data_IF_684296927455
#
_entry.id   IF_684296927455
#
_cell.length_a   1.000
_cell.length_b   1.000
_cell.length_c   1.000
_cell.angle_alpha   90.00
_cell.angle_beta   90.00
_cell.angle_gamma   90.00
#
_symmetry.space_group_name_H-M   'P 1'
#
loop_
_entity.id
_entity.type
_entity.pdbx_description
1 polymer ?
#
# COMPACT_ATOMS: atom_id res chain seq x y z
N UNK A 1 -4.83 -18.88 -37.04
CA UNK A 1 -5.30 -17.59 -36.85
C UNK A 1 -5.29 -17.70 -35.17
N UNK A 2 -4.24 -17.38 -34.57
CA UNK A 2 -4.23 -17.21 -33.20
C UNK A 2 -3.18 -16.32 -32.34
N UNK A 3 -2.84 -15.59 -33.14
CA UNK A 3 -1.51 -15.15 -32.65
C UNK A 3 -2.12 -13.45 -31.88
N UNK A 4 -2.88 -13.01 -31.69
CA UNK A 4 -3.38 -11.82 -31.61
C UNK A 4 -4.34 -11.98 -29.56
N UNK A 5 -4.36 -12.84 -29.17
CA UNK A 5 -4.95 -12.61 -27.68
C UNK A 5 -4.23 -12.45 -26.63
N UNK A 6 -2.86 -12.77 -26.85
CA UNK A 6 -1.74 -12.56 -25.87
C UNK A 6 -1.22 -11.09 -25.69
N UNK A 7 -1.05 -10.45 -26.95
CA UNK A 7 -0.45 -9.08 -26.84
C UNK A 7 -1.74 -7.91 -26.10
N UNK A 8 -2.87 -8.07 -26.10
CA UNK A 8 -4.21 -7.80 -25.95
C UNK A 8 -4.20 -8.11 -24.40
N UNK A 9 -3.65 -9.31 -23.67
CA UNK A 9 -3.87 -9.18 -22.44
C UNK A 9 -2.48 -8.57 -21.78
N UNK A 10 -1.69 -8.52 -22.61
CA UNK A 10 -0.55 -7.88 -22.07
C UNK A 10 -0.35 -6.52 -22.04
N UNK A 11 -1.15 -5.88 -23.16
CA UNK A 11 -1.33 -4.27 -23.56
C UNK A 11 -2.05 -4.16 -22.14
N UNK A 12 -2.94 -4.82 -22.08
CA UNK A 12 -3.98 -4.11 -20.76
C UNK A 12 -2.94 -4.58 -19.25
N UNK A 13 -2.34 -5.57 -19.23
CA UNK A 13 -1.67 -5.92 -18.28
C UNK A 13 -0.71 -4.68 -17.46
N UNK A 14 0.25 -4.50 -18.96
CA UNK A 14 0.90 -3.14 -18.67
C UNK A 14 0.11 -1.61 -18.49
N UNK A 15 -1.35 -1.67 -18.95
CA UNK A 15 -1.95 -0.07 -18.74
C UNK A 15 -2.22 -0.19 -17.34
N UNK A 16 -2.50 -1.18 -17.22
CA UNK A 16 -3.34 -1.70 -15.79
C UNK A 16 -1.85 -1.69 -13.87
N UNK A 17 -0.91 -1.94 -14.78
CA UNK A 17 0.57 -1.80 -14.10
C UNK A 17 1.41 -0.79 -14.36
N UNK A 18 1.18 0.02 -15.20
CA UNK A 18 1.58 1.59 -15.67
C UNK A 18 0.41 2.74 -14.98
N UNK A 19 -0.55 2.29 -14.85
CA UNK A 19 -1.64 3.58 -13.78
C UNK A 19 -1.58 3.12 -12.45
N UNK A 20 -1.28 2.10 -12.23
CA UNK A 20 -1.01 1.69 -10.71
C UNK A 20 0.65 2.11 -10.39
N UNK A 21 1.52 2.06 -11.36
CA UNK A 21 2.55 2.36 -10.96
C UNK A 21 2.61 4.04 -11.38
N UNK A 22 1.94 4.49 -11.97
CA UNK A 22 1.70 6.44 -11.67
C UNK A 22 0.87 6.34 -10.75
N UNK A 23 0.19 5.97 -10.10
CA UNK A 23 -0.80 6.30 -8.89
C UNK A 23 0.13 6.12 -7.68
N UNK A 24 0.73 4.82 -7.76
CA UNK A 24 2.03 4.73 -6.72
C UNK A 24 3.15 5.44 -6.33
N UNK A 25 3.30 6.06 -7.66
CA UNK A 25 4.62 6.70 -7.79
C UNK A 25 4.14 8.34 -7.29
N UNK A 26 3.03 8.82 -7.48
CA UNK A 26 2.20 9.42 -7.03
C UNK A 26 2.22 9.32 -5.09
N UNK A 27 2.10 8.01 -5.14
CA UNK A 27 2.02 8.14 -3.54
C UNK A 27 3.55 7.68 -3.14
N UNK A 28 4.33 8.00 -3.66
CA UNK A 28 5.94 8.33 -3.20
C UNK A 28 6.52 9.45 -3.01
N UNK A 29 5.61 10.66 -3.11
CA UNK A 29 6.53 11.91 -3.22
C UNK A 29 5.70 12.30 -1.64
N UNK A 30 7.42 12.38 -1.26
CA UNK A 30 7.67 13.25 0.14
C UNK A 30 6.69 14.56 0.42
N UNK A 31 5.77 15.28 -0.48
CA UNK A 31 5.36 16.14 -0.91
C UNK A 31 3.77 15.93 -0.23
N UNK A 32 3.82 14.54 0.06
CA UNK A 32 2.22 14.39 0.69
C UNK A 32 2.33 14.37 1.74
N UNK A 33 3.17 14.50 2.99
CA UNK A 33 3.63 14.57 4.25
C UNK A 33 3.20 15.85 4.51
N UNK A 34 3.73 17.10 4.15
CA UNK A 34 3.46 18.59 4.16
C UNK A 34 2.49 19.26 3.73
N UNK A 35 1.71 19.00 3.11
CA UNK A 35 0.30 19.27 2.06
C UNK A 35 -0.83 18.46 2.94
N UNK A 36 -0.39 17.29 3.67
CA UNK A 36 -1.71 16.80 4.31
C UNK A 36 -2.07 17.43 5.75
N UNK A 37 -0.29 17.85 6.03
CA UNK A 37 -0.74 18.63 7.31
C UNK A 37 -1.21 20.02 7.68
N UNK A 38 -1.30 20.92 6.03
CA UNK A 38 -1.30 22.29 6.02
C UNK A 38 -3.09 21.70 5.98
N UNK A 39 -3.08 21.29 4.85
CA UNK A 39 -4.41 20.73 4.72
C UNK A 39 -5.43 20.24 5.69
N UNK A 40 -5.10 19.26 6.55
CA UNK A 40 -5.59 18.83 7.97
C UNK A 40 -6.55 20.38 8.73
N UNK A 41 -5.05 21.16 9.03
CA UNK A 41 -5.31 22.46 9.83
C UNK A 41 -6.15 23.23 9.46
N UNK A 42 -6.41 23.37 8.06
CA UNK A 42 -7.54 24.13 7.49
C UNK A 42 -9.07 23.60 7.83
N UNK A 43 -8.86 22.00 7.24
CA UNK A 43 -10.62 21.28 7.79
C UNK A 43 -10.33 21.29 9.53
N UNK A 44 -9.80 21.29 10.24
CA UNK A 44 -10.31 20.91 11.63
C UNK A 44 -10.55 22.46 12.29
N UNK A 45 -10.40 23.42 11.58
CA UNK A 45 -10.95 24.89 12.24
C UNK A 45 -12.77 25.27 11.91
N UNK A 46 -12.86 24.08 10.86
CA UNK A 46 -14.51 23.59 10.20
C UNK A 46 -15.37 22.87 10.91
N UNK A 47 -14.88 21.64 12.05
CA UNK A 47 -15.11 20.76 12.51
C UNK A 47 -15.23 20.43 14.42
N UNK A 48 -14.73 21.96 14.22
CA UNK A 48 -14.84 21.81 16.23
C UNK A 48 -16.04 22.02 16.66
N UNK A 49 -17.10 21.94 15.87
CA UNK A 49 -18.60 22.10 15.84
C UNK A 49 -19.70 20.95 16.73
N UNK A 50 -19.24 19.78 15.76
CA UNK A 50 -20.16 19.03 16.16
C UNK A 50 -19.64 17.30 15.58
N UNK A 51 -18.38 17.53 16.81
CA UNK A 51 -17.78 15.72 16.84
C UNK A 51 -17.88 15.21 18.10
N UNK A 52 -18.48 13.63 18.35
CA UNK A 52 -18.75 12.75 19.38
C UNK A 52 -16.93 12.75 19.82
N UNK A 53 -16.71 13.15 21.15
CA UNK A 53 -15.41 13.27 21.21
C UNK A 53 -14.83 12.05 21.06
N UNK A 54 -13.56 11.41 20.21
CA UNK A 54 -13.52 9.84 19.84
C UNK A 54 -12.87 9.51 20.93
N UNK A 55 -13.25 7.95 21.89
CA UNK A 55 -12.67 7.39 22.88
C UNK A 55 -11.22 6.66 22.60
N UNK A 56 -10.59 6.21 23.90
CA UNK A 56 -9.06 5.80 23.93
C UNK A 56 -9.44 4.22 23.41
N UNK A 57 -10.32 3.87 22.82
CA UNK A 57 -11.12 2.67 22.52
C UNK A 57 -10.84 2.63 21.16
N UNK A 58 -11.76 3.25 20.62
CA UNK A 58 -11.94 3.37 19.35
C UNK A 58 -10.54 4.62 18.49
N UNK A 59 -9.41 4.76 19.51
CA UNK A 59 -8.43 5.28 18.66
C UNK A 59 -7.44 4.29 18.55
N UNK A 60 -7.50 2.84 19.74
CA UNK A 60 -6.98 2.14 19.04
C UNK A 60 -7.16 1.11 18.41
N UNK A 61 -8.98 1.05 18.13
CA UNK A 61 -9.23 0.77 16.80
C UNK A 61 -8.37 0.76 15.58
N UNK A 62 -8.50 1.95 15.33
CA UNK A 62 -7.79 2.83 14.51
C UNK A 62 -6.66 2.87 14.38
N UNK A 63 -5.72 2.73 15.48
CA UNK A 63 -4.31 1.83 15.21
C UNK A 63 -4.31 0.98 14.44
N UNK A 64 -4.86 0.14 14.82
CA UNK A 64 -5.05 -1.93 14.33
C UNK A 64 -5.64 -1.43 12.95
N UNK A 65 -6.07 -0.83 12.71
CA UNK A 65 -6.66 -0.45 11.35
C UNK A 65 -5.82 -0.17 10.29
N UNK A 66 -5.03 1.00 10.74
CA UNK A 66 -4.23 1.27 10.30
C UNK A 66 -2.98 0.97 9.91
N UNK A 67 -2.56 -0.03 11.30
CA UNK A 67 -1.47 -1.38 10.76
C UNK A 67 -1.99 -2.23 9.55
N UNK A 68 -3.63 -2.98 9.81
CA UNK A 68 -3.53 -3.80 9.00
C UNK A 68 -3.39 -2.89 7.16
N UNK A 69 -3.95 -1.99 6.80
CA UNK A 69 -3.51 -0.68 5.47
C UNK A 69 -1.92 -1.26 5.31
N UNK A 70 -1.33 -0.67 6.39
CA UNK A 70 0.09 -0.88 6.31
C UNK A 70 0.86 -2.62 5.52
N UNK A 71 0.13 -3.22 6.60
CA UNK A 71 0.71 -4.56 6.05
C UNK A 71 0.13 -5.34 4.76
N UNK A 72 -1.24 -4.45 4.39
CA UNK A 72 -1.59 -4.71 3.21
C UNK A 72 -0.25 -4.03 2.13
N UNK A 73 0.02 -2.78 2.08
CA UNK A 73 1.07 -2.36 1.56
C UNK A 73 2.40 -3.18 1.08
N UNK A 74 2.58 -3.52 2.62
CA UNK A 74 4.09 -4.22 2.49
C UNK A 74 4.30 -5.73 2.02
N UNK A 75 2.79 -6.22 2.24
CA UNK A 75 2.69 -7.64 1.27
C UNK A 75 2.75 -7.44 -0.05
N UNK A 76 1.65 -6.39 -0.59
CA UNK A 76 2.00 -6.31 -1.96
C UNK A 76 3.24 -5.32 -2.25
N UNK A 77 4.04 -5.06 -1.95
CA UNK A 77 5.54 -4.48 -2.19
C UNK A 77 6.40 -5.80 -2.12
N UNK A 78 6.32 -6.77 -1.25
CA UNK A 78 7.13 -8.55 -1.15
C UNK A 78 6.65 -8.75 -2.42
N UNK A 79 5.58 -9.26 -2.69
CA UNK A 79 5.25 -10.03 -4.18
C UNK A 79 5.13 -9.36 -5.10
N UNK A 80 5.61 -7.63 -5.49
CA UNK A 80 6.08 -7.45 -6.65
C UNK A 80 7.88 -7.32 -6.84
N UNK A 81 8.67 -7.11 -5.60
CA UNK A 81 9.89 -7.78 -5.55
C UNK A 81 9.79 -9.59 -5.74
N UNK A 82 9.16 -9.71 -5.35
CA UNK A 82 9.48 -11.39 -5.70
C UNK A 82 9.36 -11.61 -7.12
N UNK A 83 8.05 -11.39 -7.65
CA UNK A 83 7.57 -11.45 -8.65
C UNK A 83 8.52 -10.88 -9.96
N UNK A 84 9.10 -9.56 -9.74
CA UNK A 84 10.18 -8.78 -10.64
C UNK A 84 11.62 -10.15 -10.56
N UNK A 85 12.09 -10.25 -9.07
CA UNK A 85 13.41 -11.36 -9.26
C UNK A 85 12.98 -12.41 -9.95
N UNK A 86 12.05 -12.97 -9.79
CA UNK A 86 12.09 -14.52 -10.90
C UNK A 86 11.95 -14.10 -12.16
N UNK A 87 10.84 -13.17 -12.58
CA UNK A 87 11.04 -12.97 -14.28
C UNK A 87 12.13 -12.67 -14.80
N UNK A 88 13.33 -11.65 -13.98
CA UNK A 88 14.76 -11.62 -14.48
C UNK A 88 15.51 -12.96 -14.25
N UNK A 89 14.99 -14.00 -13.38
CA UNK A 89 15.98 -15.15 -13.43
C UNK A 89 15.25 -16.10 -14.77
N UNK A 90 14.01 -16.36 -14.82
CA UNK A 90 13.33 -16.96 -15.74
C UNK A 90 13.91 -16.18 -17.14
N UNK A 91 14.22 -15.05 -17.39
CA UNK A 91 14.47 -14.50 -18.85
C UNK A 91 15.82 -15.12 -18.65
N UNK A 92 16.69 -15.28 -18.28
CA UNK A 92 18.33 -15.31 -18.46
C UNK A 92 18.76 -16.86 -18.24
N UNK A 93 17.75 -17.33 -17.84
CA UNK A 93 17.62 -18.90 -17.36
C UNK A 93 17.72 -19.87 -18.80
N UNK A 94 18.85 -20.69 -19.36
CA UNK A 94 18.71 -21.51 -20.47
C UNK A 94 18.17 -23.07 -19.97
N UNK A 95 18.71 -23.34 -18.77
CA UNK A 95 17.98 -24.83 -18.36
C UNK A 95 16.70 -25.04 -18.48
N UNK A 96 15.99 -25.55 -18.94
CA UNK A 96 14.19 -25.61 -19.11
C UNK A 96 14.16 -26.02 -18.03
N UNK A 97 14.24 -27.09 -17.05
CA UNK A 97 13.86 -26.84 -15.38
C UNK A 97 13.75 -26.36 -14.60
N UNK A 98 14.96 -25.41 -14.81
CA UNK A 98 15.45 -24.25 -13.46
C UNK A 98 14.12 -23.22 -14.28
N UNK A 99 13.77 -23.25 -15.45
CA UNK A 99 13.07 -21.93 -15.92
C UNK A 99 11.66 -22.36 -15.93
N UNK A 100 11.36 -23.73 -15.83
CA UNK A 100 9.97 -23.96 -15.58
C UNK A 100 9.77 -23.70 -14.02
N UNK A 101 10.75 -24.14 -13.14
CA UNK A 101 10.44 -24.00 -11.67
C UNK A 101 10.63 -22.14 -11.46
N UNK A 102 11.05 -21.14 -12.36
CA UNK A 102 11.04 -19.51 -12.23
C UNK A 102 9.74 -19.41 -12.53
N UNK A 103 9.29 -19.72 -13.75
CA UNK A 103 8.35 -19.23 -14.24
C UNK A 103 7.03 -19.83 -13.15
N UNK A 104 6.62 -21.12 -12.54
CA UNK A 104 5.35 -21.33 -11.70
C UNK A 104 5.55 -19.97 -10.68
N UNK A 105 6.92 -19.53 -10.28
CA UNK A 105 7.25 -18.74 -8.85
C UNK A 105 6.80 -17.57 -9.60
N UNK A 106 7.03 -17.01 -10.93
CA UNK A 106 6.65 -15.37 -11.39
C UNK A 106 5.22 -15.86 -11.46
N UNK A 107 4.41 -16.99 -11.96
CA UNK A 107 2.93 -16.78 -11.99
C UNK A 107 2.39 -17.05 -11.07
N UNK A 108 2.87 -17.19 -9.77
CA UNK A 108 2.19 -17.49 -8.10
C UNK A 108 2.71 -16.11 -7.63
N UNK A 109 3.67 -15.34 -7.80
CA UNK A 109 3.88 -13.60 -7.82
C UNK A 109 3.02 -12.58 -8.57
N UNK A 110 2.54 -13.02 -9.81
CA UNK A 110 1.69 -12.25 -10.06
C UNK A 110 0.57 -12.61 -10.01
N UNK A 111 -0.28 -13.33 -9.52
CA UNK A 111 -1.64 -13.92 -8.93
C UNK A 111 -1.81 -13.31 -7.50
N UNK A 112 -0.78 -13.37 -6.84
CA UNK A 112 -0.86 -12.36 -5.55
C UNK A 112 -0.38 -11.28 -5.54
N UNK A 113 0.00 -10.38 -6.01
CA UNK A 113 0.30 -9.12 -6.86
C UNK A 113 -1.00 -7.97 -7.14
N UNK A 114 -1.95 -9.01 -8.08
CA UNK A 114 -3.76 -8.92 -8.38
C UNK A 114 -3.95 -8.82 -7.36
N UNK A 115 -4.29 -9.54 -6.21
CA UNK A 115 -4.97 -10.04 -4.87
C UNK A 115 -4.76 -8.93 -4.44
N UNK A 116 -3.27 -8.83 -3.68
CA UNK A 116 -2.92 -7.41 -3.00
C UNK A 116 -3.57 -5.92 -3.64
N UNK A 117 -2.69 -6.15 -4.90
CA UNK A 117 -3.89 -4.35 -5.27
C UNK A 117 -5.02 -4.55 -5.25
N UNK A 118 -6.13 -5.03 -5.50
CA UNK A 118 -7.00 -4.87 -5.33
C UNK A 118 -7.69 -4.90 -3.33
N UNK A 119 -6.86 -5.55 -3.20
CA UNK A 119 -7.38 -5.14 -1.34
C UNK A 119 -6.47 -4.04 -1.07
N UNK A 120 -5.59 -2.78 -1.90
CA UNK A 120 -5.16 -2.10 -0.96
C UNK A 120 -5.84 -1.01 -2.26
N UNK A 121 -6.34 -1.03 -3.79
CA UNK A 121 -7.08 -0.21 -3.51
C UNK A 121 -8.45 -0.22 -3.07
N UNK A 122 -9.13 -0.95 -2.66
CA UNK A 122 -10.56 -1.12 -1.99
C UNK A 122 -10.26 -0.46 -0.55
N UNK A 123 -9.03 -0.39 -0.10
CA UNK A 123 -8.97 0.41 1.40
C UNK A 123 -8.09 1.60 1.37
N UNK A 124 -7.83 2.29 0.05
CA UNK A 124 -7.30 3.78 -0.19
C UNK A 124 -8.62 5.05 0.29
N UNK A 125 -9.41 4.48 0.51
CA UNK A 125 -10.30 5.96 0.65
C UNK A 125 -10.85 5.16 2.39
N UNK A 126 -10.39 4.22 3.12
CA UNK A 126 -10.44 4.20 4.55
C UNK A 126 -9.16 5.05 5.10
N UNK A 127 -7.94 4.93 4.17
CA UNK A 127 -6.86 5.50 5.12
C UNK A 127 -6.71 6.70 5.07
N UNK A 128 -7.43 7.29 4.55
CA UNK A 128 -7.26 9.22 4.21
C UNK A 128 -8.30 9.38 5.19
N UNK A 129 -9.34 8.81 5.82
CA UNK A 129 -10.20 8.69 6.69
C UNK A 129 -9.33 8.66 8.18
N UNK A 130 -9.15 7.37 7.88
CA UNK A 130 -8.02 6.57 9.56
C UNK A 130 -6.85 7.51 9.80
N UNK A 131 -6.26 8.69 8.13
CA UNK A 131 -5.16 9.37 8.98
C UNK A 131 -5.92 10.30 9.91
N UNK A 132 -6.96 11.26 9.57
CA UNK A 132 -7.69 12.28 9.52
C UNK A 132 -7.84 11.91 11.43
N UNK A 133 -8.38 11.06 11.51
CA UNK A 133 -9.15 10.54 12.74
C UNK A 133 -7.57 9.92 14.10
N UNK A 134 -7.05 9.39 13.45
CA UNK A 134 -5.47 9.38 14.11
C UNK A 134 -5.26 10.33 14.55
N UNK A 135 -5.01 11.69 13.84
CA UNK A 135 -4.86 12.89 14.20
C UNK A 135 -5.91 13.21 15.04
N UNK A 136 -6.53 13.04 15.21
CA UNK A 136 -7.61 13.69 16.37
C UNK A 136 -7.26 13.11 17.31
N UNK A 137 -6.90 11.45 17.76
CA UNK A 137 -6.44 10.77 18.52
C UNK A 137 -4.93 11.29 19.16
N UNK A 138 -4.37 11.84 18.50
CA UNK A 138 -3.20 11.85 18.82
C UNK A 138 -2.98 13.26 19.63
N UNK A 139 -4.01 14.21 19.18
CA UNK A 139 -4.09 15.53 20.13
C UNK A 139 -4.90 15.21 21.54
N UNK A 140 -5.94 14.44 21.19
CA UNK A 140 -6.73 13.99 22.44
C UNK A 140 -5.82 12.70 23.35
N UNK A 141 -5.24 12.20 23.11
CA UNK A 141 -4.71 10.90 23.38
C UNK A 141 -2.97 10.58 23.70
N UNK A 142 -2.19 11.52 22.24
CA UNK A 142 -0.82 11.98 22.91
C UNK A 142 -0.05 10.91 21.47
N UNK A 143 1.43 11.14 21.51
CA UNK A 143 2.06 10.37 20.30
C UNK A 143 2.26 9.24 19.98
N UNK A 144 1.35 7.76 20.76
CA UNK A 144 1.28 6.88 20.51
C UNK A 144 0.31 6.72 19.19
N UNK A 145 -0.39 7.72 19.18
CA UNK A 145 -1.82 7.08 18.08
C UNK A 145 -1.20 8.86 16.54
N UNK A 146 0.20 8.63 16.73
CA UNK A 146 0.74 9.45 15.49
C UNK A 146 0.96 8.30 14.65
N UNK A 147 0.88 8.24 13.42
CA UNK A 147 1.12 7.65 12.33
C UNK A 147 2.60 6.78 12.21
N UNK A 148 3.63 8.01 12.34
CA UNK A 148 4.72 7.62 12.53
C UNK A 148 5.55 6.28 13.88
N UNK A 149 4.83 6.45 14.80
CA UNK A 149 4.95 6.69 15.84
C UNK A 149 4.67 4.90 16.02
N UNK A 150 3.20 5.13 15.00
CA UNK A 150 3.11 3.19 14.62
C UNK A 150 3.71 2.40 13.70
N UNK A 151 4.23 3.22 12.78
CA UNK A 151 5.00 2.41 11.93
C UNK A 151 6.49 1.98 12.75
N UNK A 152 7.12 2.94 13.44
CA UNK A 152 8.13 3.23 13.97
C UNK A 152 7.95 1.58 14.98
N UNK A 153 6.76 1.50 15.54
CA UNK A 153 6.65 0.40 16.74
C UNK A 153 6.71 -1.03 15.90
N UNK A 154 5.81 -0.80 14.79
CA UNK A 154 5.88 -1.78 13.74
C UNK A 154 7.15 -2.22 12.56
N UNK A 155 7.93 -1.45 12.91
CA UNK A 155 8.94 -1.46 11.83
C UNK A 155 9.46 -3.25 11.20
N UNK A 156 9.41 -3.74 12.14
CA UNK A 156 9.74 -5.67 11.64
C UNK A 156 8.76 -5.99 10.77
N UNK A 157 7.84 -5.69 10.93
CA UNK A 157 6.72 -6.40 10.20
C UNK A 157 6.44 -5.34 8.65
N UNK A 158 6.88 -4.14 8.56
CA UNK A 158 6.32 -3.39 7.55
C UNK A 158 7.98 -3.02 7.32
N UNK A 159 8.54 -4.74 6.59
CA UNK A 159 10.06 -4.61 6.11
C UNK A 159 10.02 -4.20 5.09
N UNK A 160 9.02 -4.16 4.48
CA UNK A 160 8.96 -3.71 2.70
C UNK A 160 8.34 -2.58 2.40
N UNK A 161 7.68 -1.72 2.88
CA UNK A 161 7.08 -0.47 2.89
C UNK A 161 7.88 0.33 2.66
N UNK A 162 8.34 1.55 1.95
CA UNK A 162 9.18 2.47 1.56
C UNK A 162 8.55 3.81 2.73
N UNK A 163 8.84 4.49 3.24
CA UNK A 163 8.67 5.45 4.36
C UNK A 163 9.23 6.70 3.99
N UNK A 164 10.64 6.46 3.02
CA UNK A 164 11.51 7.47 3.22
C UNK A 164 11.51 7.94 1.59
#
# INVERSE_FOLDING_TARGET
MLFFRRDTILLLFFTILSSIFTKSFELNSVVFYQTSFVKLRSAQESLSGQSTQLTKKECIELENLFLEILILKNSLRFWLMYTERYSKLNERETNEELKGKYSVKEEKGEKMVLKYSKEVNESLDKYDEILKLLFECLELFGKQFHPYSIIKKNKKILKYVDFY
#
